data_IF_682810589521
#
_entry.id   IF_682810589521
#
_cell.length_a   1.000
_cell.length_b   1.000
_cell.length_c   1.000
_cell.angle_alpha   90.00
_cell.angle_beta   90.00
_cell.angle_gamma   90.00
#
_symmetry.space_group_name_H-M   'P 1'
#
loop_
_entity.id
_entity.type
_entity.pdbx_description
1 polymer ?
#
# COMPACT_ATOMS: atom_id res chain seq x y z
N UNK A 1 21.62 -11.62 -8.38
CA UNK A 1 20.57 -10.89 -8.32
C UNK A 1 19.75 -10.76 -9.99
N UNK A 2 21.34 -10.95 -11.27
CA UNK A 2 20.84 -10.76 -12.60
C UNK A 2 20.20 -12.07 -13.27
N UNK A 3 20.75 -13.26 -12.83
CA UNK A 3 19.98 -14.51 -13.62
C UNK A 3 18.35 -14.58 -13.48
N UNK A 4 17.42 -13.70 -12.40
CA UNK A 4 15.65 -13.81 -12.21
C UNK A 4 15.23 -13.74 -13.08
N UNK A 5 15.79 -12.04 -13.71
CA UNK A 5 15.05 -11.05 -14.42
C UNK A 5 14.90 -11.68 -15.57
N UNK A 6 15.94 -12.39 -16.41
CA UNK A 6 16.01 -13.30 -17.85
C UNK A 6 14.46 -14.37 -17.83
N UNK A 7 14.18 -14.76 -16.48
CA UNK A 7 13.47 -16.02 -16.69
C UNK A 7 11.97 -15.54 -16.95
N UNK A 8 11.70 -14.35 -16.42
CA UNK A 8 10.44 -13.54 -15.86
C UNK A 8 9.96 -12.65 -17.24
N UNK A 9 10.79 -11.98 -17.87
CA UNK A 9 10.27 -11.73 -18.94
C UNK A 9 10.05 -12.02 -20.22
N UNK A 10 10.72 -13.39 -20.51
CA UNK A 10 10.31 -14.40 -21.82
C UNK A 10 9.11 -14.53 -21.62
N UNK A 11 8.54 -15.25 -20.44
CA UNK A 11 7.06 -15.34 -20.59
C UNK A 11 6.22 -14.31 -20.75
N UNK A 12 6.32 -13.50 -19.89
CA UNK A 12 5.21 -12.44 -19.57
C UNK A 12 5.29 -11.49 -21.09
N UNK A 13 6.59 -11.58 -21.96
CA UNK A 13 6.54 -10.77 -23.18
C UNK A 13 5.69 -12.06 -24.65
N UNK A 14 6.03 -13.30 -24.16
CA UNK A 14 5.04 -14.22 -25.01
C UNK A 14 3.60 -14.22 -24.24
N UNK A 15 3.36 -14.28 -23.16
CA UNK A 15 1.40 -13.48 -22.58
C UNK A 15 1.24 -12.70 -23.38
N UNK A 16 1.87 -11.57 -23.46
CA UNK A 16 1.30 -10.48 -24.19
C UNK A 16 1.33 -10.88 -25.62
N UNK A 17 2.27 -11.28 -26.24
CA UNK A 17 2.24 -11.31 -27.39
C UNK A 17 1.08 -12.12 -28.33
N UNK A 18 0.84 -13.47 -27.06
CA UNK A 18 -0.16 -14.69 -27.37
C UNK A 18 -1.57 -13.67 -27.11
N UNK A 19 -2.49 -12.87 -26.09
CA UNK A 19 -3.20 -11.90 -26.05
C UNK A 19 -3.01 -10.92 -26.61
N UNK A 20 -2.08 -10.29 -27.50
CA UNK A 20 -2.33 -9.46 -28.79
C UNK A 20 -2.76 -10.39 -29.57
N UNK A 21 -2.00 -11.71 -30.33
CA UNK A 21 -2.67 -12.23 -31.55
C UNK A 21 -4.24 -12.82 -31.59
N UNK A 22 -4.30 -13.16 -30.18
CA UNK A 22 -5.60 -14.22 -29.69
C UNK A 22 -6.79 -12.58 -30.19
N UNK A 23 -6.39 -11.13 -29.74
CA UNK A 23 -7.41 -10.24 -29.79
C UNK A 23 -7.57 -9.73 -30.97
N UNK A 24 -6.71 -9.69 -31.72
CA UNK A 24 -6.53 -9.57 -33.41
C UNK A 24 -7.41 -10.88 -34.21
N UNK A 25 -7.14 -12.20 -33.41
CA UNK A 25 -7.94 -12.82 -34.44
C UNK A 25 -9.36 -13.19 -33.83
N UNK A 26 -9.61 -13.00 -32.76
CA UNK A 26 -11.04 -13.09 -32.37
C UNK A 26 -11.72 -11.98 -31.53
N UNK A 27 -10.98 -11.11 -32.12
CA UNK A 27 -12.25 -9.92 -32.27
C UNK A 27 -13.33 -9.71 -32.45
N UNK A 28 -14.19 -10.18 -33.80
CA UNK A 28 -15.24 -10.40 -34.31
C UNK A 28 -15.75 -10.95 -33.46
N UNK A 29 -15.76 -12.18 -32.90
CA UNK A 29 -16.43 -13.00 -31.32
C UNK A 29 -16.56 -12.35 -30.32
N UNK A 30 -15.25 -11.75 -30.46
CA UNK A 30 -15.55 -10.97 -28.65
C UNK A 30 -16.68 -9.66 -28.97
N UNK A 31 -17.00 -9.16 -30.14
CA UNK A 31 -18.59 -7.91 -30.40
C UNK A 31 -18.86 -8.77 -29.92
N UNK A 32 -19.38 -10.21 -30.06
CA UNK A 32 -20.69 -11.24 -29.65
C UNK A 32 -20.85 -11.59 -27.98
N UNK A 33 -20.07 -11.16 -27.44
CA UNK A 33 -19.62 -11.36 -25.69
C UNK A 33 -20.86 -10.67 -24.99
N UNK A 34 -21.79 -11.20 -24.28
CA UNK A 34 -23.01 -10.75 -23.95
C UNK A 34 -22.68 -9.87 -22.85
N UNK A 35 -22.97 -8.65 -22.69
CA UNK A 35 -22.55 -8.29 -21.15
C UNK A 35 -22.68 -8.76 -19.77
N UNK A 36 -23.42 -9.71 -19.62
CA UNK A 36 -23.83 -10.33 -18.43
C UNK A 36 -22.83 -10.99 -18.28
N UNK A 37 -21.82 -11.34 -19.17
CA UNK A 37 -20.94 -12.58 -18.85
C UNK A 37 -19.41 -12.34 -18.55
N UNK A 38 -19.31 -10.66 -19.06
CA UNK A 38 -18.05 -9.62 -18.56
C UNK A 38 -18.86 -8.95 -17.42
N UNK A 39 -19.59 -8.33 -16.51
CA UNK A 39 -20.28 -8.21 -15.80
C UNK A 39 -19.88 -9.06 -14.42
N UNK A 40 -20.28 -10.34 -15.13
CA UNK A 40 -19.50 -11.16 -13.83
C UNK A 40 -18.44 -11.84 -13.61
N UNK A 41 -18.00 -12.04 -15.05
CA UNK A 41 -15.83 -11.77 -14.90
C UNK A 41 -15.43 -10.93 -13.75
N UNK A 42 -15.92 -9.16 -13.95
CA UNK A 42 -15.65 -8.34 -13.55
C UNK A 42 -15.80 -8.36 -12.18
N UNK A 43 -16.85 -8.78 -11.55
CA UNK A 43 -17.55 -9.32 -10.28
C UNK A 43 -16.57 -10.43 -9.33
N UNK A 44 -15.96 -11.36 -10.40
CA UNK A 44 -15.33 -12.29 -9.87
C UNK A 44 -14.14 -11.56 -9.75
N UNK A 45 -13.37 -11.22 -10.83
CA UNK A 45 -12.26 -10.74 -10.71
C UNK A 45 -12.07 -9.70 -9.64
N UNK A 46 -12.95 -8.70 -9.41
CA UNK A 46 -13.00 -7.46 -8.06
C UNK A 46 -12.70 -8.58 -6.92
N UNK A 47 -13.53 -9.50 -6.75
CA UNK A 47 -13.64 -10.45 -5.59
C UNK A 47 -12.18 -11.73 -5.37
N UNK A 48 -11.56 -11.35 -6.25
CA UNK A 48 -10.43 -11.85 -6.49
C UNK A 48 -8.99 -11.24 -6.24
N UNK A 49 -9.23 -9.82 -6.37
CA UNK A 49 -8.37 -9.04 -5.75
C UNK A 49 -8.35 -8.53 -4.69
N UNK A 50 -9.36 -8.36 -3.67
CA UNK A 50 -9.63 -8.59 -2.95
C UNK A 50 -9.08 -9.92 -1.70
N UNK A 51 -7.79 -9.83 -1.38
CA UNK A 51 -8.06 -10.84 -0.36
C UNK A 51 -8.29 -10.99 0.90
N UNK A 52 -9.72 -11.53 1.18
CA UNK A 52 -10.01 -10.89 2.27
C UNK A 52 -9.05 -11.14 3.55
N UNK A 53 -8.05 -12.23 3.75
CA UNK A 53 -7.20 -12.26 4.48
C UNK A 53 -6.34 -11.13 5.26
N UNK A 54 -5.49 -11.06 3.69
CA UNK A 54 -4.70 -9.60 3.77
C UNK A 54 -5.55 -8.67 4.34
N UNK A 55 -6.70 -8.42 3.82
CA UNK A 55 -7.18 -6.62 4.10
C UNK A 55 -7.40 -6.95 5.19
N UNK A 56 -7.63 -7.65 5.99
CA UNK A 56 -8.10 -8.22 7.69
C UNK A 56 -6.71 -7.70 8.57
N UNK A 57 -5.53 -8.29 7.88
CA UNK A 57 -4.30 -8.41 8.79
C UNK A 57 -3.87 -6.83 8.63
N UNK A 58 -3.61 -6.07 7.28
CA UNK A 58 -3.80 -4.49 7.30
C UNK A 58 -4.50 -3.74 7.97
N UNK A 59 -5.98 -4.60 8.09
CA UNK A 59 -6.71 -3.37 9.09
C UNK A 59 -6.94 -3.09 10.74
N UNK A 60 -5.98 -4.64 10.67
CA UNK A 60 -5.18 -4.48 12.16
C UNK A 60 -3.76 -4.27 12.80
N UNK A 61 -3.30 -4.58 11.96
CA UNK A 61 -1.71 -3.55 11.65
C UNK A 61 -1.44 -2.68 12.46
N UNK A 62 -2.59 -1.33 12.33
CA UNK A 62 -2.17 -0.11 12.40
C UNK A 62 -3.53 0.76 12.42
N UNK A 63 -3.71 1.48 13.39
CA UNK A 63 -5.36 2.48 13.19
C UNK A 63 -4.80 3.67 11.64
N UNK A 64 -3.60 4.20 11.66
CA UNK A 64 -2.57 5.02 10.68
C UNK A 64 -3.02 4.18 9.24
N UNK A 65 -2.83 2.56 9.15
CA UNK A 65 -3.15 2.10 8.05
C UNK A 65 -4.07 2.01 8.10
N UNK A 66 -4.93 1.24 8.46
CA UNK A 66 -6.44 1.14 8.41
C UNK A 66 -7.30 2.80 7.83
N UNK A 67 -7.09 3.55 8.39
CA UNK A 67 -7.89 5.08 8.18
C UNK A 67 -7.09 5.50 6.65
N UNK A 68 -5.67 5.22 6.13
CA UNK A 68 -5.36 5.50 4.58
C UNK A 68 -5.95 4.29 3.51
N UNK A 69 -5.94 3.32 4.28
CA UNK A 69 -6.76 2.58 3.04
C UNK A 69 -8.17 2.80 3.08
N UNK A 70 -8.82 2.46 4.06
CA UNK A 70 -10.26 2.94 4.00
C UNK A 70 -10.56 4.35 3.00
N UNK A 71 -9.86 5.80 3.50
CA UNK A 71 -10.06 6.98 2.83
C UNK A 71 -9.63 6.78 1.45
N UNK A 72 -8.53 5.92 0.95
CA UNK A 72 -8.28 5.91 -0.69
C UNK A 72 -9.69 5.20 -1.01
N UNK A 73 -9.87 3.64 -0.34
CA UNK A 73 -10.99 2.85 -0.95
C UNK A 73 -12.48 4.14 -1.05
N UNK A 74 -12.57 4.97 0.07
CA UNK A 74 -13.92 5.41 -0.16
C UNK A 74 -14.25 6.83 -1.00
N UNK A 75 -12.44 7.29 -1.28
CA UNK A 75 -12.75 8.34 -2.36
C UNK A 75 -12.60 7.73 -3.43
N UNK A 76 -12.28 6.57 -3.91
CA UNK A 76 -12.11 5.68 -5.60
C UNK A 76 -13.66 5.22 -5.75
N UNK A 77 -14.47 5.21 -4.99
CA UNK A 77 -15.86 4.26 -5.45
C UNK A 77 -16.60 5.77 -4.88
N UNK A 78 -16.61 7.35 -4.67
CA UNK A 78 -17.44 7.79 -4.49
C UNK A 78 -17.08 9.40 -5.30
N UNK A 79 -15.60 9.16 -5.68
CA UNK A 79 -15.13 10.18 -7.04
C UNK A 79 -14.61 9.63 -8.06
N UNK A 80 -12.95 9.32 -7.69
CA UNK A 80 -12.06 9.04 -8.67
C UNK A 80 -10.95 8.44 -8.10
N UNK A 81 -9.94 7.22 -8.88
CA UNK A 81 -9.26 6.87 -8.96
C UNK A 81 -8.04 7.96 -7.98
N UNK A 82 -7.83 8.44 -9.46
CA UNK A 82 -6.71 9.62 -9.31
C UNK A 82 -6.67 10.31 -7.86
N UNK A 83 -7.71 11.07 -7.78
CA UNK A 83 -8.13 11.57 -6.49
C UNK A 83 -7.71 10.88 -5.55
N UNK A 84 -8.33 10.04 -5.68
CA UNK A 84 -7.83 9.01 -4.01
C UNK A 84 -6.40 8.88 -4.27
N UNK A 85 -5.63 8.46 -4.70
CA UNK A 85 -4.16 8.50 -5.26
C UNK A 85 -3.37 9.54 -4.63
N UNK A 86 -4.00 10.81 -4.71
CA UNK A 86 -3.76 12.37 -4.27
C UNK A 86 -3.89 12.71 -3.18
N UNK A 87 -4.59 12.29 -2.51
CA UNK A 87 -5.59 12.50 -1.12
C UNK A 87 -4.89 11.32 0.15
N UNK A 88 -4.51 10.12 -0.85
CA UNK A 88 -4.14 8.78 0.10
C UNK A 88 -2.60 9.14 -0.34
N UNK A 89 -1.80 9.81 -0.95
CA UNK A 89 -0.39 9.90 -1.11
C UNK A 89 -0.23 11.09 0.23
N UNK A 90 -0.83 12.24 0.48
CA UNK A 90 -0.88 13.12 1.58
C UNK A 90 -0.93 13.02 2.65
N UNK A 91 -1.96 12.20 3.36
CA UNK A 91 -2.40 11.33 4.37
C UNK A 91 -0.67 10.44 4.81
N UNK A 92 -0.89 9.30 4.04
CA UNK A 92 0.07 8.44 4.32
C UNK A 92 1.84 9.19 4.63
N UNK A 93 1.95 10.02 3.72
CA UNK A 93 3.45 11.15 4.10
C UNK A 93 3.22 12.03 5.26
N UNK A 94 2.06 12.93 5.54
CA UNK A 94 1.93 13.36 6.92
C UNK A 94 2.15 12.40 8.19
N UNK A 95 1.59 10.95 7.77
CA UNK A 95 1.24 10.41 8.86
C UNK A 95 2.69 9.44 9.20
N UNK A 96 3.28 9.24 8.18
CA UNK A 96 4.93 8.91 8.30
C UNK A 96 5.84 9.93 8.85
N UNK A 97 5.81 11.35 8.79
CA UNK A 97 6.51 11.91 9.59
C UNK A 97 6.17 12.42 10.57
N UNK A 98 4.86 12.19 11.10
CA UNK A 98 4.47 12.15 12.66
C UNK A 98 5.00 10.66 13.03
N UNK A 99 5.05 9.82 12.69
CA UNK A 99 5.36 8.68 13.21
C UNK A 99 7.24 8.52 13.39
N UNK A 100 8.03 8.69 12.48
CA UNK A 100 9.31 8.99 12.54
C UNK A 100 9.38 10.07 13.86
N UNK A 101 9.23 11.49 13.77
CA UNK A 101 9.37 12.11 14.42
C UNK A 101 8.78 11.43 16.27
N UNK A 102 7.98 10.92 16.29
CA UNK A 102 7.95 10.36 17.74
C UNK A 102 9.11 9.37 18.08
N UNK A 103 9.94 8.41 17.10
CA UNK A 103 10.71 7.22 16.90
C UNK A 103 12.06 8.48 17.83
N UNK A 104 12.28 9.90 17.36
CA UNK A 104 13.49 10.17 17.70
C UNK A 104 13.27 11.07 18.87
N UNK A 105 12.08 10.66 19.40
CA UNK A 105 11.81 11.54 20.81
C UNK A 105 12.64 11.11 21.78
N UNK A 106 14.28 11.17 21.88
CA UNK A 106 14.83 10.67 23.22
C UNK A 106 14.57 11.40 24.47
N UNK A 107 14.00 10.48 25.32
CA UNK A 107 13.75 10.58 26.45
C UNK A 107 14.39 11.31 27.51
N UNK A 108 14.51 12.96 27.97
CA UNK A 108 15.85 13.57 28.71
C UNK A 108 15.77 12.65 29.39
N UNK A 109 15.41 12.22 30.04
CA UNK A 109 15.01 11.44 31.60
C UNK A 109 16.34 10.02 31.51
N UNK A 110 16.92 9.83 30.44
CA UNK A 110 18.18 9.05 30.10
C UNK A 110 19.40 9.50 30.39
N UNK A 111 19.98 11.26 30.43
CA UNK A 111 20.94 11.50 30.33
C UNK A 111 20.76 12.82 31.72
N UNK A 112 20.25 12.13 32.96
CA UNK A 112 19.70 13.30 33.49
C UNK A 112 20.17 12.94 35.52
N UNK A 113 21.03 11.77 35.26
CA UNK A 113 21.21 10.66 36.89
C UNK A 113 22.84 10.25 36.97
N UNK A 114 24.00 11.55 36.53
CA UNK A 114 24.63 11.80 37.11
C UNK A 114 25.07 12.40 38.40
N UNK A 115 24.70 11.87 39.48
CA UNK A 115 24.68 12.57 40.85
C UNK A 115 25.95 13.25 40.69
N UNK A 116 25.81 14.38 40.71
CA UNK A 116 27.04 15.32 40.30
C UNK A 116 27.16 15.69 42.23
N UNK A 117 27.72 14.90 42.95
CA UNK A 117 28.48 14.80 44.29
C UNK A 117 29.37 16.33 44.47
N UNK A 118 28.85 17.12 44.22
CA UNK A 118 29.83 18.62 44.67
C UNK A 118 29.12 18.79 45.92
N UNK A 119 29.75 18.44 47.12
CA UNK A 119 29.76 18.71 48.50
C UNK A 119 31.06 19.84 48.49
N UNK A 120 30.34 20.79 48.53
CA UNK A 120 31.39 22.17 49.00
C UNK A 120 31.88 22.39 50.23
N UNK A 121 33.35 21.96 50.41
CA UNK A 121 33.82 22.48 51.92
C UNK A 121 33.45 23.38 52.39
N UNK A 122 32.87 23.68 53.72
CA UNK A 122 32.35 24.47 54.14
C UNK A 122 32.12 24.40 56.01
N UNK A 123 32.55 25.09 56.89
CA UNK A 123 32.47 25.71 57.79
C UNK A 123 32.71 24.38 59.01
N UNK A 124 32.79 24.12 59.61
CA UNK A 124 32.81 24.51 61.06
C UNK A 124 33.94 23.84 62.38
#
# INVERSE_FOLDING_TARGET
>A
MSSYTGRVIGPAIIHGLILAAIMVALAPLAARIPLVALAAILMVVAARMIEVGEFREIVRATKSDATTMMLTLGVTVAFDLILAIEVGLVVAGALFVTRMSRLFQIDPTALGDEPHTRKPGSRR
#
